data_IF_636353318996
#
_entry.id   IF_636353318996
#
_cell.length_a   1.000
_cell.length_b   1.000
_cell.length_c   1.000
_cell.angle_alpha   90.00
_cell.angle_beta   90.00
_cell.angle_gamma   90.00
#
_symmetry.space_group_name_H-M   'P 1'
#
loop_
_entity.id
_entity.type
_entity.pdbx_description
1 polymer ?
#
# COMPACT_ATOMS: atom_id res chain seq x y z
N UNK A 1 -12.92 37.07 -39.55
CA UNK A 1 -13.42 36.51 -38.90
C UNK A 1 -13.36 35.76 -37.44
N UNK A 2 -14.60 36.03 -37.06
CA UNK A 2 -14.72 35.75 -35.51
C UNK A 2 -14.82 34.06 -35.27
N UNK A 3 -14.01 33.65 -34.54
CA UNK A 3 -14.14 32.05 -34.11
C UNK A 3 -15.16 32.21 -32.93
N UNK A 4 -16.21 32.33 -32.74
CA UNK A 4 -16.78 32.25 -31.15
C UNK A 4 -16.40 30.99 -30.41
N UNK A 5 -15.70 30.76 -29.52
CA UNK A 5 -15.96 29.73 -28.61
C UNK A 5 -17.37 29.57 -28.26
N UNK A 6 -17.75 28.72 -28.01
CA UNK A 6 -19.20 28.12 -27.12
C UNK A 6 -18.82 28.17 -25.88
N UNK A 7 -19.11 28.73 -25.07
CA UNK A 7 -19.34 28.22 -23.45
C UNK A 7 -20.60 28.06 -23.40
N UNK A 8 -20.16 25.99 -23.56
CA UNK A 8 -21.42 24.89 -23.01
C UNK A 8 -21.08 24.54 -22.21
N UNK A 9 -21.95 24.04 -20.81
CA UNK A 9 -22.35 23.35 -19.77
C UNK A 9 -21.84 23.61 -19.06
N UNK A 10 -22.23 24.70 -18.03
CA UNK A 10 -21.86 24.40 -16.47
C UNK A 10 -22.71 23.21 -16.02
N UNK A 11 -22.72 22.23 -15.73
CA UNK A 11 -22.39 20.88 -15.77
C UNK A 11 -22.06 21.20 -14.09
N UNK A 12 -22.84 20.74 -13.01
CA UNK A 12 -23.40 20.95 -11.90
C UNK A 12 -22.00 20.39 -11.30
N UNK A 13 -21.08 20.72 -10.55
CA UNK A 13 -20.07 19.37 -10.14
C UNK A 13 -20.82 18.76 -9.00
N UNK A 14 -20.35 17.51 -9.15
CA UNK A 14 -21.20 16.46 -8.20
C UNK A 14 -20.30 16.60 -6.91
N UNK A 15 -21.27 16.39 -5.84
CA UNK A 15 -20.89 16.57 -4.44
C UNK A 15 -19.43 15.99 -4.67
N UNK A 16 -19.72 14.83 -4.88
CA UNK A 16 -18.32 13.87 -4.74
C UNK A 16 -16.88 14.21 -5.15
N UNK A 17 -17.09 14.91 -6.90
CA UNK A 17 -16.15 15.11 -7.08
C UNK A 17 -15.42 16.87 -6.31
N UNK A 18 -16.67 17.61 -6.03
CA UNK A 18 -15.94 18.45 -5.15
C UNK A 18 -15.12 18.22 -3.69
N UNK A 19 -16.39 17.24 -3.06
CA UNK A 19 -14.94 16.75 -1.76
C UNK A 19 -13.84 16.13 -2.07
N UNK A 20 -13.46 15.56 -3.06
CA UNK A 20 -11.98 15.12 -3.52
C UNK A 20 -11.18 16.33 -3.52
N UNK A 21 -12.20 17.80 -4.65
CA UNK A 21 -10.98 18.72 -5.04
C UNK A 21 -10.77 19.50 -3.82
N UNK A 22 -11.27 19.46 -2.95
CA UNK A 22 -11.03 20.08 -1.78
C UNK A 22 -9.72 19.96 -0.96
N UNK A 23 -10.03 18.09 -0.86
CA UNK A 23 -8.61 17.43 -0.39
C UNK A 23 -7.23 17.77 -0.83
N UNK A 24 -7.41 17.61 -2.27
CA UNK A 24 -6.44 17.61 -3.44
C UNK A 24 -6.13 19.37 -3.41
N UNK A 25 -7.12 19.75 -3.37
CA UNK A 25 -6.49 21.53 -2.65
C UNK A 25 -6.00 21.89 -1.62
N UNK A 26 -6.26 20.95 -0.24
CA UNK A 26 -5.22 21.20 0.80
C UNK A 26 -4.09 20.66 0.76
N UNK A 27 -3.95 19.35 -0.06
CA UNK A 27 -2.73 18.12 0.02
C UNK A 27 -1.42 19.03 0.08
N UNK A 28 -0.56 19.20 0.90
CA UNK A 28 1.13 19.41 0.61
C UNK A 28 0.87 21.10 1.26
N UNK A 29 0.16 21.73 1.62
CA UNK A 29 -0.01 23.01 2.19
C UNK A 29 0.59 22.84 3.60
N UNK A 30 1.59 23.88 3.65
CA UNK A 30 1.98 24.04 5.02
C UNK A 30 1.31 25.24 6.11
N UNK A 31 0.31 26.14 4.91
CA UNK A 31 -0.08 27.21 5.72
C UNK A 31 -1.80 26.81 5.51
N UNK A 32 -2.28 27.39 6.51
CA UNK A 32 -4.40 27.37 6.01
C UNK A 32 -4.71 27.54 4.37
N UNK A 33 -5.73 27.08 4.22
CA UNK A 33 -6.03 28.16 2.65
C UNK A 33 -7.56 28.25 3.03
N UNK A 34 -7.66 29.35 2.84
CA UNK A 34 -8.80 30.26 3.10
C UNK A 34 -10.05 29.78 2.35
N UNK A 35 -10.92 29.57 2.84
CA UNK A 35 -12.30 29.06 2.38
C UNK A 35 -12.61 29.93 1.69
N UNK A 36 -12.78 31.39 1.43
CA UNK A 36 -12.71 31.76 0.24
C UNK A 36 -12.42 31.27 -0.83
N UNK A 37 -11.31 31.19 -0.74
CA UNK A 37 -10.37 30.45 -2.08
C UNK A 37 -10.39 28.97 -2.73
N UNK A 38 -10.79 28.78 -1.60
CA UNK A 38 -11.82 27.28 -2.30
C UNK A 38 -13.34 27.45 -2.86
N UNK A 39 -13.86 28.16 -2.38
CA UNK A 39 -15.03 28.84 -2.95
C UNK A 39 -15.03 29.22 -4.29
N UNK A 40 -13.98 30.20 -4.72
CA UNK A 40 -13.25 30.63 -5.77
C UNK A 40 -13.03 29.53 -6.94
N UNK A 41 -11.92 28.51 -6.42
CA UNK A 41 -11.37 27.45 -7.19
C UNK A 41 -12.76 26.37 -7.54
N UNK A 42 -13.68 26.07 -6.79
CA UNK A 42 -14.07 25.28 -7.38
C UNK A 42 -16.29 25.79 -7.07
N UNK A 43 -15.46 26.79 -7.69
CA UNK A 43 -17.21 27.94 -7.99
C UNK A 43 -18.31 27.58 -7.35
N UNK A 44 -18.24 27.57 -6.00
CA UNK A 44 -19.74 27.49 -5.17
C UNK A 44 -19.42 28.66 -4.26
N UNK A 45 -20.21 28.41 -3.29
CA UNK A 45 -20.70 29.48 -2.55
C UNK A 45 -20.30 28.90 -0.96
N UNK A 46 -19.43 30.05 -0.27
CA UNK A 46 -18.56 29.78 0.90
C UNK A 46 -19.59 28.97 1.79
N UNK A 47 -20.90 28.92 2.32
CA UNK A 47 -21.72 27.95 2.95
C UNK A 47 -21.70 26.86 2.48
N UNK A 48 -21.52 26.37 1.30
CA UNK A 48 -21.14 24.97 0.28
C UNK A 48 -19.95 24.10 0.70
N UNK A 49 -18.90 25.17 0.87
CA UNK A 49 -17.71 24.65 1.26
C UNK A 49 -17.41 24.78 2.75
N UNK A 50 -18.38 25.32 3.13
CA UNK A 50 -18.09 25.31 5.07
C UNK A 50 -18.99 23.66 5.40
N UNK A 51 -19.79 23.28 4.72
CA UNK A 51 -20.43 22.03 5.04
C UNK A 51 -19.82 20.94 4.31
N UNK A 52 -19.03 20.95 3.18
CA UNK A 52 -18.37 20.21 2.51
C UNK A 52 -17.16 20.03 3.50
N UNK A 53 -16.86 20.78 4.26
CA UNK A 53 -15.25 20.63 5.01
C UNK A 53 -16.07 19.70 6.17
N UNK A 54 -16.64 20.22 6.81
CA UNK A 54 -17.46 19.76 7.80
C UNK A 54 -17.87 17.89 7.99
N UNK A 55 -18.41 17.93 6.73
CA UNK A 55 -18.97 16.54 6.40
C UNK A 55 -17.31 15.42 6.29
N UNK A 56 -16.38 16.07 5.46
CA UNK A 56 -14.84 15.55 4.92
C UNK A 56 -14.51 15.24 6.32
N UNK A 57 -14.53 16.22 7.91
CA UNK A 57 -14.75 16.08 9.12
C UNK A 57 -14.81 15.20 9.81
N UNK A 58 -16.11 14.96 9.60
CA UNK A 58 -16.83 13.84 10.25
C UNK A 58 -16.90 12.22 9.75
N UNK A 59 -16.35 12.57 8.19
CA UNK A 59 -16.01 11.53 7.40
C UNK A 59 -14.50 11.14 7.77
N UNK A 60 -14.09 11.43 9.06
CA UNK A 60 -12.60 11.11 9.36
C UNK A 60 -11.34 11.55 8.67
N UNK A 61 -11.59 12.24 7.19
CA UNK A 61 -10.69 13.09 7.04
C UNK A 61 -10.03 14.34 7.92
N UNK A 62 -8.81 14.24 8.35
CA UNK A 62 -8.30 15.62 9.23
C UNK A 62 -7.63 17.13 8.74
N UNK A 63 -8.92 17.45 8.61
CA UNK A 63 -8.59 18.46 8.21
C UNK A 63 -8.85 19.45 9.14
N UNK A 64 -7.95 19.95 9.83
CA UNK A 64 -7.68 21.61 10.94
C UNK A 64 -7.98 22.87 10.31
N UNK A 65 -8.76 23.53 11.18
CA UNK A 65 -9.03 24.90 11.00
C UNK A 65 -10.73 25.26 11.38
N UNK A 66 -10.81 26.74 11.08
CA UNK A 66 -12.10 27.11 11.63
C UNK A 66 -12.59 28.30 10.09
N UNK A 67 -13.87 28.56 10.03
CA UNK A 67 -14.43 29.26 9.30
C UNK A 67 -13.60 30.92 10.07
N UNK A 68 -13.08 31.63 8.54
CA UNK A 68 -12.48 32.96 8.96
C UNK A 68 -10.34 32.83 8.78
N UNK A 69 -10.29 31.78 9.35
CA UNK A 69 -8.70 31.60 9.57
C UNK A 69 -8.46 30.55 7.90
N UNK A 70 -9.34 29.83 7.64
CA UNK A 70 -8.93 28.29 6.35
C UNK A 70 -8.75 27.51 7.19
N UNK A 71 -8.27 26.15 6.51
CA UNK A 71 -8.36 24.53 6.13
C UNK A 71 -6.80 24.20 5.90
N UNK A 72 -6.23 23.50 6.64
CA UNK A 72 -5.06 22.82 6.59
C UNK A 72 -5.26 21.03 6.83
N UNK A 73 -4.85 20.30 5.53
CA UNK A 73 -4.95 19.03 5.88
C UNK A 73 -3.52 18.67 6.90
N UNK A 74 -4.13 17.38 7.67
CA UNK A 74 -2.93 17.17 9.05
C UNK A 74 -1.68 16.26 8.35
N UNK A 75 -0.36 16.39 8.45
CA UNK A 75 0.42 15.62 8.20
C UNK A 75 -0.11 14.38 8.66
N UNK A 76 0.42 13.22 7.59
CA UNK A 76 -0.29 11.85 7.97
C UNK A 76 -1.55 11.34 7.79
N UNK A 77 -2.59 12.62 7.45
CA UNK A 77 -3.70 11.77 6.65
C UNK A 77 -3.76 10.62 6.06
N UNK A 78 -4.27 9.50 6.41
CA UNK A 78 -4.15 8.16 6.05
C UNK A 78 -5.28 8.82 3.97
N UNK A 79 -5.31 7.82 3.38
CA UNK A 79 -5.75 7.97 1.95
C UNK A 79 -7.24 9.41 1.78
N UNK A 80 -6.91 9.68 -0.02
CA UNK A 80 -8.69 10.35 0.52
C UNK A 80 -9.61 9.37 0.03
N UNK A 81 -10.75 10.18 -0.05
CA UNK A 81 -11.73 9.80 -0.40
C UNK A 81 -11.66 8.78 -1.72
N UNK A 82 -11.28 7.77 -1.67
CA UNK A 82 -11.58 6.92 -3.13
C UNK A 82 -12.44 6.98 -3.68
N UNK A 83 -13.08 6.52 -5.31
CA UNK A 83 -14.38 6.10 -5.68
C UNK A 83 -13.69 5.21 -6.48
N UNK A 84 -14.26 3.48 -6.00
CA UNK A 84 -14.05 2.55 -6.66
C UNK A 84 -15.18 1.96 -7.45
N UNK A 85 -14.85 1.49 -8.87
CA UNK A 85 -16.06 1.04 -9.54
C UNK A 85 -15.86 -0.49 -9.02
N UNK A 86 -16.73 -1.37 -9.80
CA UNK A 86 -17.13 -2.71 -9.00
C UNK A 86 -16.10 -3.80 -9.79
N UNK A 87 -14.91 -3.55 -10.33
CA UNK A 87 -14.35 -4.45 -10.61
C UNK A 87 -13.01 -4.15 -9.95
N UNK A 88 -12.58 -3.13 -9.31
CA UNK A 88 -11.82 -2.22 -8.56
C UNK A 88 -11.81 -2.86 -7.44
N UNK A 89 -12.94 -2.79 -6.99
CA UNK A 89 -13.75 -3.48 -6.04
C UNK A 89 -13.17 -5.11 -5.72
N UNK A 90 -14.04 -5.32 -6.91
CA UNK A 90 -13.47 -6.97 -6.71
C UNK A 90 -12.15 -7.20 -6.72
N UNK A 91 -11.59 -7.06 -7.72
CA UNK A 91 -9.47 -7.05 -7.85
C UNK A 91 -9.25 -6.93 -5.88
N UNK A 92 -9.91 -5.64 -5.07
CA UNK A 92 -8.99 -5.70 -3.98
C UNK A 92 -9.65 -6.69 -2.65
N UNK A 93 -10.67 -7.14 -2.88
CA UNK A 93 -11.31 -7.89 -2.47
C UNK A 93 -10.48 -9.60 -3.09
N UNK A 94 -10.15 -9.90 -3.88
CA UNK A 94 -9.46 -11.19 -4.65
C UNK A 94 -8.09 -10.84 -3.96
N UNK A 95 -7.21 -9.62 -3.91
CA UNK A 95 -6.14 -9.59 -3.49
C UNK A 95 -6.03 -9.79 -1.76
N UNK A 96 -6.94 -9.25 -1.11
CA UNK A 96 -6.95 -9.46 0.56
C UNK A 96 -7.17 -11.35 0.15
N UNK A 97 -7.75 -11.73 -0.09
CA UNK A 97 -7.85 -13.27 0.15
C UNK A 97 -6.80 -13.64 0.08
N UNK A 98 -5.96 -13.24 -1.13
CA UNK A 98 -4.56 -13.41 -1.79
C UNK A 98 -3.20 -13.22 -0.45
N UNK A 99 -3.71 -12.11 0.04
CA UNK A 99 -2.68 -11.50 1.08
C UNK A 99 -3.19 -12.54 2.57
N UNK A 100 -4.45 -12.98 2.92
CA UNK A 100 -4.86 -13.47 3.90
C UNK A 100 -4.20 -15.00 4.05
N UNK A 101 -3.87 -15.44 2.46
CA UNK A 101 -3.61 -16.92 2.39
C UNK A 101 -2.49 -17.13 2.50
N UNK A 102 -1.21 -16.26 2.08
CA UNK A 102 0.03 -16.58 1.94
C UNK A 102 0.46 -16.09 2.64
N UNK A 103 0.47 -14.15 3.18
CA UNK A 103 0.94 -13.07 3.55
C UNK A 103 1.66 -13.67 5.01
N UNK A 104 2.17 -12.99 5.66
CA UNK A 104 2.49 -12.98 7.52
C UNK A 104 1.27 -12.61 7.97
N UNK A 105 1.28 -12.16 9.36
CA UNK A 105 0.05 -12.22 10.26
C UNK A 105 -0.09 -11.21 10.36
N UNK A 106 0.81 -9.92 10.38
CA UNK A 106 0.68 -8.78 10.26
C UNK A 106 -0.05 -7.96 9.09
N UNK A 107 0.10 -8.61 8.02
CA UNK A 107 -0.02 -7.97 6.48
C UNK A 107 -1.66 -8.95 5.96
N UNK A 108 -1.80 -10.09 6.97
CA UNK A 108 -3.26 -10.59 6.72
C UNK A 108 -3.79 -9.81 7.93
N UNK A 109 -3.85 -9.67 9.30
CA UNK A 109 -4.56 -8.11 9.99
C UNK A 109 -4.68 -7.07 9.09
N UNK A 110 -3.94 -6.36 8.76
CA UNK A 110 -4.15 -5.05 8.02
C UNK A 110 -5.12 -5.36 6.55
N UNK A 111 -4.75 -6.31 5.50
CA UNK A 111 -6.15 -6.57 4.86
C UNK A 111 -7.41 -6.80 4.96
N UNK A 112 -6.95 -7.87 6.33
CA UNK A 112 -8.61 -7.82 6.92
C UNK A 112 -9.18 -6.53 7.26
N UNK A 113 -8.54 -5.68 8.16
CA UNK A 113 -8.80 -3.98 8.01
C UNK A 113 -9.21 -3.33 7.17
N UNK A 114 -8.50 -3.41 6.12
CA UNK A 114 -8.93 -2.63 5.43
C UNK A 114 -10.28 -3.04 4.47
N UNK A 115 -10.47 -4.18 4.53
CA UNK A 115 -11.53 -4.58 4.25
C UNK A 115 -12.86 -4.42 4.79
N UNK A 116 -12.71 -4.52 6.10
CA UNK A 116 -14.33 -3.96 6.82
C UNK A 116 -14.29 -2.48 6.74
N UNK A 117 -13.44 -1.60 6.73
CA UNK A 117 -13.46 -0.12 6.18
C UNK A 117 -14.17 0.01 5.05
N UNK A 118 -13.59 -0.44 3.69
CA UNK A 118 -13.99 -0.75 2.61
C UNK A 118 -16.19 -1.14 2.72
N UNK A 119 -15.92 -2.00 3.31
CA UNK A 119 -17.08 -3.12 3.49
C UNK A 119 -17.95 -1.96 3.88
N UNK A 120 -17.59 -1.24 4.72
CA UNK A 120 -18.07 -0.63 5.92
C UNK A 120 -18.94 0.73 5.62
N UNK A 121 -18.49 1.41 4.09
CA UNK A 121 -19.25 2.19 3.32
C UNK A 121 -20.12 1.76 2.02
N UNK A 122 -19.55 0.78 1.87
CA UNK A 122 -20.38 0.49 0.15
C UNK A 122 -21.58 0.38 0.75
N UNK A 123 -22.45 0.39 -0.53
CA UNK A 123 -23.71 0.21 -0.74
C UNK A 123 -24.23 -0.87 -0.57
N UNK A 124 -25.34 -1.55 -0.12
CA UNK A 124 -25.63 -2.72 -0.13
C UNK A 124 -25.32 -3.88 -1.50
N UNK A 125 -25.60 -3.20 -2.51
CA UNK A 125 -25.59 -3.94 -3.72
C UNK A 125 -24.04 -4.27 -4.17
N UNK A 126 -23.05 -3.54 -4.11
CA UNK A 126 -22.52 -3.21 -4.51
C UNK A 126 -21.58 -4.37 -2.91
N UNK A 127 -21.71 -4.24 -1.91
CA UNK A 127 -21.63 -4.86 -0.55
C UNK A 127 -21.75 -6.68 -0.98
N UNK A 128 -22.96 -6.91 -1.40
CA UNK A 128 -23.37 -8.27 -1.91
C UNK A 128 -22.61 -8.79 -3.29
N UNK A 129 -22.64 -7.95 -4.03
CA UNK A 129 -21.34 -8.07 -5.03
C UNK A 129 -19.87 -8.75 -4.87
N UNK A 130 -19.75 -8.01 -4.06
CA UNK A 130 -18.08 -8.25 -3.13
C UNK A 130 -18.13 -9.76 -2.67
N UNK A 131 -19.30 -9.85 -1.62
CA UNK A 131 -19.62 -11.39 -0.98
C UNK A 131 -19.75 -12.15 -2.29
N UNK A 132 -20.17 -12.23 -3.08
CA UNK A 132 -19.96 -13.26 -4.24
C UNK A 132 -19.17 -13.49 -5.32
N UNK A 133 -18.11 -12.96 -5.32
CA UNK A 133 -17.01 -13.33 -5.59
C UNK A 133 -16.46 -14.52 -5.47
N UNK A 134 -16.44 -15.70 -6.78
CA UNK A 134 -16.21 -17.19 -6.17
C UNK A 134 -14.25 -17.18 -6.87
N UNK A 135 -13.54 -16.29 -6.66
CA UNK A 135 -12.43 -16.15 -6.57
C UNK A 135 -12.20 -16.70 -5.09
N UNK A 136 -11.30 -17.68 -4.96
CA UNK A 136 -11.07 -18.48 -3.76
C UNK A 136 -9.29 -18.05 -3.66
N UNK A 137 -8.39 -17.78 -2.33
CA UNK A 137 -7.31 -18.24 -2.49
C UNK A 137 -6.77 -19.31 -1.21
N UNK A 138 -7.50 -21.03 -1.62
CA UNK A 138 -7.30 -21.78 -1.10
C UNK A 138 -5.75 -22.13 -0.15
N UNK A 139 -5.40 -22.03 1.11
CA UNK A 139 -4.27 -22.24 1.43
C UNK A 139 -3.91 -23.67 1.93
N UNK A 140 -3.26 -24.78 1.22
CA UNK A 140 -3.32 -26.32 1.73
C UNK A 140 -2.23 -25.97 2.73
N UNK A 141 -0.88 -25.08 2.63
CA UNK A 141 -0.03 -25.21 3.28
C UNK A 141 0.37 -25.25 4.71
N UNK A 142 0.74 -26.22 5.33
CA UNK A 142 0.91 -25.72 6.92
C UNK A 142 1.13 -24.65 6.51
N UNK A 143 1.37 -23.39 7.50
CA UNK A 143 1.57 -22.27 8.15
C UNK A 143 3.25 -22.25 8.12
N UNK A 144 3.60 -21.76 6.97
CA UNK A 144 5.10 -21.64 7.08
C UNK A 144 4.98 -20.30 8.16
N UNK A 145 5.45 -20.63 9.65
CA UNK A 145 5.07 -19.63 10.58
C UNK A 145 5.23 -18.16 10.36
N UNK A 146 3.92 -17.58 10.23
CA UNK A 146 3.56 -16.58 9.72
C UNK A 146 4.60 -15.62 10.64
N UNK A 147 5.01 -15.90 11.36
CA UNK A 147 6.16 -14.53 12.44
C UNK A 147 7.61 -14.65 11.41
N UNK A 148 7.97 -15.81 10.94
CA UNK A 148 8.73 -15.74 10.17
C UNK A 148 8.87 -14.58 8.96
N UNK A 149 7.85 -14.98 8.51
CA UNK A 149 7.58 -13.38 6.72
C UNK A 149 7.29 -12.17 7.91
N UNK A 150 6.64 -12.01 8.25
CA UNK A 150 6.57 -10.44 9.36
C UNK A 150 8.04 -10.04 9.68
N UNK A 151 8.97 -10.76 10.10
CA UNK A 151 10.48 -10.57 10.74
C UNK A 151 11.31 -10.20 9.70
N UNK A 152 11.44 -10.99 8.82
CA UNK A 152 11.94 -11.21 7.57
C UNK A 152 11.80 -9.62 6.77
N UNK A 153 10.38 -9.39 6.39
CA UNK A 153 9.71 -8.40 5.89
C UNK A 153 10.23 -7.14 6.68
N UNK A 154 10.13 -7.58 8.33
CA UNK A 154 10.27 -6.14 8.79
C UNK A 154 12.54 -5.78 8.96
N UNK A 155 13.07 -6.59 8.64
CA UNK A 155 14.36 -7.21 8.15
C UNK A 155 14.39 -6.03 7.20
N UNK A 156 13.87 -6.03 5.86
CA UNK A 156 14.11 -5.36 5.13
C UNK A 156 13.58 -4.34 4.83
N UNK A 157 12.43 -3.56 5.40
CA UNK A 157 12.20 -2.47 5.59
C UNK A 157 13.23 -1.54 6.57
N UNK A 158 13.79 -1.92 7.14
CA UNK A 158 14.59 -1.53 8.21
C UNK A 158 16.03 -1.83 7.71
N UNK A 159 16.19 -2.41 6.47
CA UNK A 159 17.76 -2.98 5.83
C UNK A 159 18.79 -3.63 6.80
N UNK A 160 18.45 -4.31 7.64
CA UNK A 160 18.69 -4.77 9.04
C UNK A 160 19.70 -6.25 8.33
N UNK A 161 21.29 -6.41 8.39
CA UNK A 161 21.94 -7.64 7.89
C UNK A 161 21.43 -8.43 8.97
N UNK A 162 21.31 -10.08 8.18
CA UNK A 162 20.73 -11.14 8.85
C UNK A 162 22.01 -12.17 9.10
N UNK A 163 21.99 -13.13 10.48
CA UNK A 163 22.64 -14.04 10.11
C UNK A 163 21.54 -15.34 10.08
N UNK A 164 21.56 -16.05 9.05
CA UNK A 164 20.79 -17.12 8.77
C UNK A 164 21.21 -18.25 9.04
N UNK A 165 20.37 -19.62 9.61
CA UNK A 165 21.20 -20.66 9.61
C UNK A 165 19.93 -21.91 8.73
N UNK A 166 20.64 -22.06 7.56
CA UNK A 166 20.25 -22.47 6.34
C UNK A 166 20.72 -23.86 5.60
N UNK A 167 19.32 -24.71 5.68
CA UNK A 167 19.59 -25.95 4.80
C UNK A 167 19.38 -25.93 3.24
N UNK A 168 20.59 -26.44 2.43
CA UNK A 168 20.05 -26.49 1.49
C UNK A 168 19.08 -27.37 0.75
N UNK A 169 18.77 -27.45 -0.29
CA UNK A 169 18.39 -28.76 -1.04
C UNK A 169 18.76 -29.70 -0.79
N UNK A 170 20.08 -30.42 -0.87
CA UNK A 170 20.69 -31.31 -0.29
C UNK A 170 20.81 -31.59 1.20
N UNK A 171 20.37 -31.19 2.14
CA UNK A 171 20.17 -30.97 3.10
C UNK A 171 21.54 -30.39 3.86
N UNK A 172 22.71 -30.09 3.19
CA UNK A 172 23.45 -29.41 3.76
C UNK A 172 23.31 -27.98 4.83
N UNK A 173 23.55 -28.50 5.61
CA UNK A 173 23.76 -26.95 6.85
C UNK A 173 24.55 -25.47 6.39
N UNK A 174 24.53 -24.33 6.95
CA UNK A 174 25.43 -23.39 6.77
C UNK A 174 24.79 -22.30 7.45
N UNK A 175 25.26 -21.40 7.91
CA UNK A 175 25.56 -20.20 8.50
C UNK A 175 26.03 -18.77 6.99
N UNK A 176 25.05 -18.34 7.41
CA UNK A 176 25.10 -16.93 6.19
C UNK A 176 24.71 -15.65 6.88
N UNK A 177 25.28 -14.80 6.15
CA UNK A 177 25.10 -13.77 6.24
C UNK A 177 24.80 -12.55 5.32
N UNK A 178 23.65 -12.31 4.98
CA UNK A 178 22.62 -11.82 3.97
C UNK A 178 22.48 -10.38 4.12
N UNK A 179 22.04 -9.71 3.34
CA UNK A 179 21.83 -8.19 3.45
C UNK A 179 20.19 -9.04 2.40
N UNK A 180 18.93 -8.54 3.61
CA UNK A 180 17.68 -9.12 2.66
C UNK A 180 16.97 -7.75 1.87
N UNK A 181 16.85 -8.18 0.22
CA UNK A 181 16.57 -6.97 -0.36
C UNK A 181 14.57 -7.40 -0.96
N UNK A 182 14.07 -8.59 -1.02
CA UNK A 182 13.08 -8.62 -1.05
C UNK A 182 12.11 -9.80 -0.60
N UNK A 183 10.88 -10.34 -0.42
CA UNK A 183 10.10 -11.22 -0.48
C UNK A 183 9.60 -11.24 -1.24
N UNK A 184 10.18 -12.38 -2.57
CA UNK A 184 8.99 -12.98 -3.75
C UNK A 184 8.28 -14.50 -3.43
N UNK A 185 6.97 -14.08 -3.92
CA UNK A 185 5.78 -15.89 -3.75
C UNK A 185 5.55 -16.12 -5.23
N UNK A 186 6.07 -17.55 -5.13
CA UNK A 186 6.52 -18.24 -6.43
C UNK A 186 4.84 -19.22 -6.53
N UNK A 187 3.92 -18.64 -6.42
CA UNK A 187 2.70 -19.88 -6.53
C UNK A 187 2.39 -21.01 -5.88
N UNK A 188 3.19 -20.62 -3.99
CA UNK A 188 2.98 -21.61 -3.74
C UNK A 188 4.11 -21.52 -2.57
N UNK A 189 5.13 -21.18 -2.50
CA UNK A 189 6.27 -20.60 -1.89
C UNK A 189 7.05 -19.66 -1.89
N UNK A 190 7.31 -18.67 -0.51
CA UNK A 190 8.03 -17.80 -0.11
C UNK A 190 9.51 -17.96 -0.78
N UNK A 191 10.29 -16.87 -1.45
CA UNK A 191 11.55 -16.90 -1.43
C UNK A 191 11.72 -15.46 -0.75
N UNK A 192 12.95 -15.14 -0.03
CA UNK A 192 14.07 -14.42 0.61
C UNK A 192 15.54 -14.00 -0.91
N UNK A 193 14.91 -13.03 -1.32
CA UNK A 193 16.17 -12.66 -2.51
C UNK A 193 16.84 -11.63 -1.62
N UNK A 194 18.15 -11.98 -1.42
CA UNK A 194 19.54 -11.34 -0.68
C UNK A 194 20.98 -11.65 -1.42
N UNK A 195 22.00 -9.84 -1.11
CA UNK A 195 22.81 -10.02 -1.33
C UNK A 195 23.50 -11.45 -0.39
N UNK A 196 24.62 -12.50 -0.80
CA UNK A 196 25.26 -13.40 0.73
C UNK A 196 26.30 -12.37 0.96
N UNK A 197 27.12 -12.09 1.73
CA UNK A 197 27.77 -11.48 2.03
C UNK A 197 29.03 -12.59 1.82
N UNK A 198 28.74 -13.86 2.25
CA UNK A 198 29.76 -15.28 1.84
C UNK A 198 30.24 -15.36 0.30
N UNK A 199 29.46 -15.19 -0.38
CA UNK A 199 29.27 -15.43 -2.08
C UNK A 199 29.73 -14.75 -2.56
N UNK A 200 29.11 -13.13 -1.78
CA UNK A 200 29.61 -11.63 -2.65
C UNK A 200 28.59 -12.06 -3.81
N UNK A 201 27.87 -12.32 -3.77
CA UNK A 201 26.42 -12.56 -4.91
C UNK A 201 25.10 -13.03 -4.68
N UNK A 202 24.24 -12.55 -5.27
CA UNK A 202 22.95 -12.62 -5.32
C UNK A 202 22.04 -14.25 -5.04
N UNK A 203 21.63 -14.19 -3.87
CA UNK A 203 21.08 -15.44 -3.63
C UNK A 203 19.39 -15.52 -3.07
N UNK A 204 18.93 -17.01 -3.32
CA UNK A 204 16.97 -16.83 -3.25
C UNK A 204 17.39 -18.14 -2.13
N UNK A 205 16.53 -17.92 -0.54
CA UNK A 205 16.58 -18.34 0.46
C UNK A 205 15.01 -18.84 0.53
N UNK A 206 14.92 -20.06 0.20
CA UNK A 206 13.58 -19.88 1.09
C UNK A 206 13.43 -20.43 2.67
N UNK A 207 11.88 -19.11 2.95
CA UNK A 207 12.30 -19.19 4.29
C UNK A 207 11.75 -20.49 5.36
N UNK A 208 11.22 -21.30 4.64
CA UNK A 208 11.04 -22.91 4.99
C UNK A 208 12.04 -23.98 4.99
N UNK A 209 13.23 -22.87 4.67
CA UNK A 209 14.55 -24.31 4.85
C UNK A 209 15.69 -23.28 6.32
N UNK A 210 15.18 -22.37 6.67
CA UNK A 210 15.65 -21.28 7.29
C UNK A 210 15.34 -22.14 8.85
N UNK A 211 16.46 -22.31 9.49
CA UNK A 211 16.32 -23.01 10.72
C UNK A 211 16.03 -22.08 11.97
N UNK A 212 16.86 -21.18 11.70
CA UNK A 212 16.97 -20.13 12.69
C UNK A 212 17.46 -18.69 12.27
N UNK A 213 17.06 -17.69 12.08
CA UNK A 213 17.54 -15.99 11.90
C UNK A 213 17.61 -15.46 12.68
N UNK A 214 18.74 -13.92 12.78
CA UNK A 214 19.02 -13.10 14.12
C UNK A 214 19.85 -11.69 12.95
N UNK A 215 18.81 -10.57 13.49
CA UNK A 215 19.79 -9.60 13.46
C UNK A 215 21.10 -9.85 13.91
N UNK A 216 21.99 -8.94 13.31
CA UNK A 216 23.40 -8.99 13.51
C UNK A 216 24.41 -7.74 14.12
N UNK A 217 23.08 -6.71 14.47
CA UNK A 217 23.00 -5.29 14.77
C UNK A 217 23.52 -4.40 13.45
N UNK A 218 23.92 -5.17 12.54
CA UNK A 218 24.41 -4.73 11.60
C UNK A 218 23.02 -3.87 10.49
N UNK A 219 23.08 -2.96 9.72
CA UNK A 219 22.65 -2.53 9.20
C UNK A 219 23.32 -1.93 7.64
N UNK A 220 22.22 -1.95 6.60
CA UNK A 220 23.56 -1.36 5.15
C UNK A 220 22.94 -1.02 3.99
N UNK A 221 23.62 -0.77 3.22
CA UNK A 221 22.57 0.50 2.23
C UNK A 221 22.54 0.04 0.89
N UNK A 222 21.62 -0.16 0.33
CA UNK A 222 21.23 -0.17 -1.56
C UNK A 222 22.53 0.57 -2.40
N UNK A 223 23.43 -0.45 -2.97
CA UNK A 223 23.67 0.29 -3.98
C UNK A 223 23.16 -0.16 -5.71
N UNK A 224 23.80 0.37 -6.87
CA UNK A 224 23.48 0.14 -8.16
C UNK A 224 23.76 -1.15 -8.01
N UNK A 225 24.99 -1.81 -7.84
CA UNK A 225 25.30 -3.09 -7.91
C UNK A 225 24.32 -3.95 -6.64
N UNK A 226 24.20 -3.92 -5.91
CA UNK A 226 23.87 -4.74 -4.46
C UNK A 226 22.68 -4.20 -4.19
N UNK A 227 21.91 -3.95 -4.36
CA UNK A 227 20.09 -3.21 -4.37
C UNK A 227 18.83 -4.54 -5.10
N UNK A 228 17.82 -3.99 -4.73
CA UNK A 228 17.03 -4.55 -5.29
C UNK A 228 16.70 -5.01 -7.20
N UNK A 229 16.88 -3.33 -7.59
CA UNK A 229 17.00 -3.71 -9.20
C UNK A 229 18.25 -4.64 -9.66
N UNK A 230 19.13 -4.67 -9.16
CA UNK A 230 20.66 -5.09 -9.42
C UNK A 230 19.85 -6.94 -9.12
N UNK A 231 19.22 -6.89 -7.95
CA UNK A 231 18.77 -8.25 -7.84
C UNK A 231 18.34 -8.82 -8.57
N UNK A 232 16.40 -8.38 -8.77
CA UNK A 232 15.87 -8.38 -9.65
C UNK A 232 16.32 -8.65 -11.45
N UNK A 233 17.09 -7.55 -11.90
CA UNK A 233 17.94 -7.73 -13.13
C UNK A 233 18.73 -9.87 -13.41
N UNK A 234 19.23 -10.03 -12.08
CA UNK A 234 19.94 -10.67 -12.24
C UNK A 234 19.31 -12.37 -12.04
N UNK A 235 18.04 -12.12 -11.48
CA UNK A 235 17.10 -12.89 -11.34
C UNK A 235 16.53 -13.59 -12.54
N UNK A 236 16.88 -12.16 -13.95
CA UNK A 236 16.10 -12.35 -15.29
C UNK A 236 14.50 -11.87 -15.55
N UNK A 237 14.46 -10.82 -13.99
CA UNK A 237 12.92 -10.40 -13.72
C UNK A 237 13.26 -8.84 -14.47
N UNK A 238 11.70 -8.34 -14.66
CA UNK A 238 11.59 -6.91 -15.09
C UNK A 238 11.54 -5.93 -14.08
N UNK A 239 12.02 -5.19 -14.50
CA UNK A 239 12.79 -3.86 -13.59
C UNK A 239 11.23 -2.99 -13.26
N UNK A 240 10.35 -2.97 -13.67
CA UNK A 240 9.08 -2.57 -13.46
C UNK A 240 8.84 -3.30 -12.43
N UNK A 241 8.91 -2.85 -11.18
CA UNK A 241 8.83 -3.29 -9.59
C UNK A 241 7.75 -2.75 -9.33
N UNK A 242 6.49 -2.01 -10.04
CA UNK A 242 5.57 -1.23 -9.59
C UNK A 242 5.86 -0.05 -9.04
#
# INVERSE_FOLDING_TARGET
>A
MAFGAALGDHACMRRADRLFLIIHALRGRRTALPARRLAETLNVSLRTVYRDVADLQVSGVPIEGEAGVGYVLRKGADIPPLMFNAEELEALVVGSRFVRAFAGARLSAAARAALLKIEAVLPPELRARTQRSRIFAPSRRARIETDVIDSLHAAIADSRVLRLDYRDESGRASTREVEPLCLAFWGGAWTLGAWCRLREDFRSFRPDRIATFAPTGETFVETAERGLVAYVRAMGGDTDIG
#
